data_IF_327392513258
#
_entry.id   IF_327392513258
#
_cell.length_a   1.000
_cell.length_b   1.000
_cell.length_c   1.000
_cell.angle_alpha   90.00
_cell.angle_beta   90.00
_cell.angle_gamma   90.00
#
_symmetry.space_group_name_H-M   'P 1'
#
loop_
_entity.id
_entity.type
_entity.pdbx_description
1 polymer ?
#
# COMPACT_ATOMS: atom_id res chain seq x y z
N UNK A 1 -5.95 22.72 -5.66
CA UNK A 1 -6.26 21.53 -7.32
C UNK A 1 -5.50 20.68 -7.48
N UNK A 2 -6.34 19.44 -7.10
CA UNK A 2 -5.83 18.25 -7.17
C UNK A 2 -5.44 17.57 -8.64
N UNK A 3 -4.14 18.03 -9.19
CA UNK A 3 -3.78 17.56 -10.92
C UNK A 3 -4.10 15.98 -10.73
N UNK A 4 -4.63 15.56 -11.60
CA UNK A 4 -4.30 14.18 -11.84
C UNK A 4 -3.07 13.68 -12.56
N UNK A 5 -2.67 12.57 -11.74
CA UNK A 5 -0.81 12.68 -12.43
C UNK A 5 -1.32 10.95 -12.49
N UNK A 6 -0.45 10.11 -13.41
CA UNK A 6 0.03 8.44 -13.39
C UNK A 6 0.22 8.68 -11.90
N UNK A 7 0.87 8.90 -11.45
CA UNK A 7 1.41 8.41 -9.86
C UNK A 7 0.20 8.59 -9.37
N UNK A 8 -0.64 9.42 -9.20
CA UNK A 8 -1.85 9.45 -8.18
C UNK A 8 -2.48 7.96 -8.66
N UNK A 9 -2.62 8.22 -9.69
CA UNK A 9 -3.76 6.49 -9.97
C UNK A 9 -2.69 5.78 -10.03
N UNK A 10 -1.64 5.51 -10.17
CA UNK A 10 -0.77 3.89 -9.15
C UNK A 10 -0.80 4.07 -8.02
N UNK A 11 -0.66 5.30 -7.25
CA UNK A 11 -1.22 5.39 -6.04
C UNK A 11 -2.43 4.93 -5.21
N UNK A 12 -3.73 5.28 -6.15
CA UNK A 12 -4.98 4.93 -5.70
C UNK A 12 -4.66 3.24 -5.77
N UNK A 13 -4.24 3.08 -7.01
CA UNK A 13 -4.25 1.14 -7.36
C UNK A 13 -3.73 0.60 -6.20
N UNK A 14 -2.55 0.74 -5.87
CA UNK A 14 -1.84 0.29 -4.89
C UNK A 14 -2.38 0.18 -3.38
N UNK A 15 -3.14 0.98 -2.87
CA UNK A 15 -3.16 1.40 -1.47
C UNK A 15 -4.76 1.03 -1.52
N UNK A 16 -5.33 0.90 -2.73
CA UNK A 16 -6.96 0.19 -2.78
C UNK A 16 -6.96 -0.88 -3.22
N UNK A 17 -5.77 -1.22 -3.44
CA UNK A 17 -5.40 -2.99 -3.79
C UNK A 17 -5.30 -3.50 -2.07
N UNK A 18 -4.40 -2.90 -1.48
CA UNK A 18 -3.73 -3.15 -0.14
C UNK A 18 -4.89 -3.06 0.96
N UNK A 19 -5.94 -2.02 1.03
CA UNK A 19 -7.15 -2.24 1.47
C UNK A 19 -8.32 -2.89 1.37
N UNK A 20 -8.51 -3.19 0.01
CA UNK A 20 -9.12 -4.31 -0.05
C UNK A 20 -8.47 -5.69 0.72
N UNK A 21 -7.27 -6.02 0.49
CA UNK A 21 -7.21 -7.22 1.02
C UNK A 21 -6.83 -7.71 2.16
N UNK A 22 -6.82 -6.30 2.89
CA UNK A 22 -6.54 -6.05 4.17
C UNK A 22 -8.00 -6.51 4.85
N UNK A 23 -8.68 -5.87 4.69
CA UNK A 23 -10.28 -6.27 5.12
C UNK A 23 -10.91 -7.25 4.81
N UNK A 24 -10.65 -7.95 3.84
CA UNK A 24 -10.88 -9.34 3.64
C UNK A 24 -10.17 -10.19 4.59
N UNK A 25 -8.64 -9.88 4.94
CA UNK A 25 -8.45 -10.58 6.26
C UNK A 25 -8.90 -10.38 7.37
N UNK A 26 -8.97 -9.46 7.83
CA UNK A 26 -10.06 -9.17 8.87
C UNK A 26 -10.84 -9.54 9.22
N UNK A 27 -11.57 -9.88 7.91
CA UNK A 27 -13.68 -10.31 8.30
C UNK A 27 -12.84 -11.68 8.05
N UNK A 28 -12.63 -12.41 7.96
CA UNK A 28 -11.92 -13.67 7.92
C UNK A 28 -11.30 -14.25 9.22
N UNK A 29 -10.06 -13.70 9.71
CA UNK A 29 -9.29 -14.49 10.71
C UNK A 29 -9.58 -13.62 12.11
N UNK A 30 -9.11 -14.61 13.04
CA UNK A 30 -9.03 -13.68 14.42
C UNK A 30 -7.45 -13.99 14.98
N UNK A 31 -6.48 -14.33 14.02
CA UNK A 31 -5.36 -14.97 14.61
C UNK A 31 -3.76 -13.92 14.04
N UNK A 32 -4.55 -13.42 13.33
CA UNK A 32 -3.38 -12.03 12.59
C UNK A 32 -3.74 -10.61 12.14
N UNK A 33 -4.04 -10.53 13.32
CA UNK A 33 -4.95 -9.14 13.60
C UNK A 33 -4.17 -8.15 13.37
N UNK A 34 -2.42 -8.17 13.81
CA UNK A 34 -2.11 -6.88 14.03
C UNK A 34 -1.50 -5.94 12.67
N UNK A 35 -0.93 -7.14 11.77
CA UNK A 35 -0.41 -7.06 10.61
C UNK A 35 -1.38 -6.37 9.40
N UNK A 36 -2.93 -7.26 9.51
CA UNK A 36 -3.80 -6.67 8.77
C UNK A 36 -4.41 -5.20 9.18
N UNK A 37 -4.29 -5.19 10.76
CA UNK A 37 -4.88 -3.81 11.03
C UNK A 37 -3.99 -2.88 10.71
N UNK A 38 -2.75 -2.84 10.14
CA UNK A 38 -1.63 -1.86 9.96
C UNK A 38 -1.49 -1.66 8.70
N UNK A 39 -1.92 -2.83 8.09
CA UNK A 39 -2.39 -3.15 6.45
C UNK A 39 -3.48 -2.28 6.09
N UNK A 40 -4.28 -2.14 6.73
CA UNK A 40 -5.60 -1.14 6.56
C UNK A 40 -5.46 0.51 6.83
N UNK A 41 -4.69 0.56 7.79
CA UNK A 41 -4.46 1.79 8.20
C UNK A 41 -3.42 2.42 7.07
N UNK A 42 -2.30 1.84 7.01
CA UNK A 42 -1.39 2.72 5.85
C UNK A 42 -2.02 2.99 4.93
N UNK A 43 -2.64 1.80 4.33
CA UNK A 43 -3.36 2.23 3.08
C UNK A 43 -4.45 3.24 2.81
N UNK A 44 -5.19 3.37 4.14
CA UNK A 44 -6.00 4.23 3.98
C UNK A 44 -5.48 5.57 4.08
N UNK A 45 -4.64 5.55 5.39
CA UNK A 45 -3.48 7.01 5.41
C UNK A 45 -2.93 7.31 4.42
N UNK A 46 -2.58 6.45 3.34
CA UNK A 46 -1.73 6.50 1.89
C UNK A 46 -2.42 7.22 0.75
N UNK A 47 -4.07 6.90 0.73
CA UNK A 47 -5.11 7.50 0.58
C UNK A 47 -5.52 8.89 0.70
N UNK A 48 -5.43 9.09 1.98
CA UNK A 48 -5.52 10.30 2.68
C UNK A 48 -4.39 11.36 1.90
N UNK A 49 -3.13 10.92 2.19
CA UNK A 49 -1.75 11.20 1.89
C UNK A 49 -1.55 11.54 0.33
N UNK A 50 -2.20 11.35 -0.34
CA UNK A 50 -2.55 11.25 -2.09
C UNK A 50 -3.33 12.34 -2.17
N UNK A 51 -4.06 12.65 -1.61
CA UNK A 51 -5.13 13.93 -1.73
C UNK A 51 -4.99 14.79 -1.09
N UNK A 52 -4.19 14.86 -0.31
CA UNK A 52 -3.64 15.80 0.96
C UNK A 52 -2.50 16.01 1.60
N UNK A 53 -2.49 17.62 1.40
CA UNK A 53 -1.35 17.69 2.16
C UNK A 53 -0.90 17.60 3.07
N UNK A 54 -0.98 16.67 4.22
CA UNK A 54 -0.43 16.58 5.36
C UNK A 54 1.12 17.08 5.98
N UNK A 55 0.76 17.09 7.08
CA UNK A 55 2.27 17.61 7.76
C UNK A 55 3.25 16.79 7.47
N UNK A 56 5.19 17.32 7.57
CA UNK A 56 5.95 16.29 7.60
C UNK A 56 6.16 15.67 8.46
N UNK A 57 6.60 14.52 8.84
CA UNK A 57 6.86 13.92 7.47
C UNK A 57 5.87 12.73 7.17
N UNK A 58 4.61 13.02 7.43
CA UNK A 58 3.71 12.39 6.83
C UNK A 58 3.11 12.31 4.90
N UNK A 59 4.01 12.14 4.31
CA UNK A 59 4.38 12.42 2.99
C UNK A 59 3.35 10.83 2.14
N UNK A 60 2.76 11.14 0.98
CA UNK A 60 2.44 9.99 0.65
C UNK A 60 3.67 8.85 0.27
N UNK A 61 5.24 9.60 0.01
CA UNK A 61 6.48 8.64 0.34
C UNK A 61 6.65 7.86 1.45
N UNK A 62 6.15 8.43 2.97
CA UNK A 62 6.62 8.08 3.96
C UNK A 62 5.15 6.91 4.01
N UNK A 63 4.09 7.01 3.46
CA UNK A 63 3.04 5.76 3.54
C UNK A 63 3.41 4.48 2.79
N UNK A 64 3.46 4.96 1.65
CA UNK A 64 3.95 3.96 0.84
C UNK A 64 5.20 3.53 0.90
N UNK A 65 6.02 3.78 1.47
CA UNK A 65 7.32 3.14 2.32
C UNK A 65 6.80 2.52 3.65
N UNK A 66 6.18 2.79 3.92
CA UNK A 66 5.43 1.72 5.16
C UNK A 66 4.71 0.83 5.21
N UNK A 67 4.13 0.71 3.95
CA UNK A 67 2.81 -0.24 2.89
C UNK A 67 3.77 -1.06 2.53
N UNK A 68 4.59 -0.87 2.16
CA UNK A 68 5.63 -1.73 1.42
C UNK A 68 6.13 -2.34 2.57
N UNK A 69 6.97 -1.99 3.63
CA UNK A 69 7.23 -2.96 4.73
C UNK A 69 6.24 -3.74 5.16
N UNK A 70 4.49 -3.74 5.37
CA UNK A 70 3.94 -4.13 5.67
C UNK A 70 3.06 -5.50 4.81
N UNK A 71 3.40 -5.06 3.29
CA UNK A 71 2.91 -6.24 2.62
C UNK A 71 4.17 -7.17 2.48
N UNK A 72 5.13 -6.53 2.41
CA UNK A 72 6.30 -7.98 2.57
C UNK A 72 6.41 -8.55 4.18
N UNK A 73 6.03 -7.96 5.01
CA UNK A 73 5.98 -8.51 6.06
C UNK A 73 4.91 -9.84 6.31
N UNK A 74 3.64 -9.49 5.31
CA UNK A 74 2.82 -10.20 5.37
C UNK A 74 2.79 -11.57 4.13
N UNK A 75 3.75 -11.05 3.75
CA UNK A 75 4.09 -12.15 2.40
C UNK A 75 5.30 -13.34 3.07
N UNK A 76 5.87 -12.45 4.08
CA UNK A 76 6.91 -13.55 4.61
C UNK A 76 6.61 -14.16 5.95
N UNK A 77 5.56 -13.79 6.13
CA UNK A 77 5.11 -14.17 7.91
C UNK A 77 3.35 -14.15 7.80
N UNK A 78 2.93 -14.97 6.90
CA UNK A 78 1.27 -15.56 6.35
C UNK A 78 0.58 -15.69 7.32
N UNK A 79 1.44 -16.23 8.57
CA UNK A 79 0.39 -16.84 9.95
C UNK A 79 -0.05 -17.93 9.92
N UNK A 80 -0.21 -18.89 10.72
CA UNK A 80 -0.25 -20.09 10.25
C UNK A 80 -2.26 -20.23 9.75
N UNK A 81 -2.48 -20.71 8.82
CA UNK A 81 -3.51 -21.46 8.32
C UNK A 81 -4.30 -20.76 7.17
N UNK A 82 -3.08 -20.06 6.27
CA UNK A 82 -3.38 -19.37 5.26
C UNK A 82 -3.50 -19.94 3.97
N UNK A 83 -4.97 -21.10 3.43
CA UNK A 83 -4.95 -21.61 2.39
C UNK A 83 -5.37 -20.62 1.47
N UNK A 84 -4.31 -20.39 0.19
CA UNK A 84 -4.66 -19.61 -0.81
C UNK A 84 -2.90 -18.87 -1.30
N UNK A 85 -3.75 -18.68 -2.86
CA UNK A 85 -2.07 -17.79 -3.43
C UNK A 85 -2.42 -16.37 -2.82
N UNK A 86 -1.16 -15.96 -2.16
CA UNK A 86 -0.96 -14.63 -1.61
C UNK A 86 -1.28 -13.43 -2.97
N UNK A 87 -1.73 -13.80 -4.15
CA UNK A 87 -2.33 -12.70 -5.29
C UNK A 87 -2.46 -11.79 -5.17
N UNK A 88 -3.35 -11.38 -4.23
CA UNK A 88 -3.50 -9.88 -3.94
C UNK A 88 -2.46 -8.89 -3.25
N UNK A 89 -1.90 -9.53 -2.42
CA UNK A 89 -0.67 -9.14 -1.87
C UNK A 89 0.23 -8.63 -2.35
N UNK A 90 0.38 -10.05 -3.66
CA UNK A 90 1.75 -9.70 -4.96
C UNK A 90 1.52 -8.50 -5.46
N UNK A 91 0.24 -8.73 -6.34
CA UNK A 91 0.08 -7.72 -6.81
C UNK A 91 -0.22 -6.34 -6.20
N UNK A 92 -0.71 -5.83 -5.00
CA UNK A 92 -0.70 -4.50 -4.15
C UNK A 92 0.99 -4.52 -4.16
N UNK A 93 1.21 -5.28 -3.96
CA UNK A 93 3.23 -5.06 -3.46
C UNK A 93 4.12 -4.55 -4.79
N UNK A 94 3.68 -5.26 -5.98
CA UNK A 94 4.45 -4.61 -6.96
C UNK A 94 3.80 -3.57 -7.25
N UNK A 95 2.63 -3.10 -7.17
CA UNK A 95 2.11 -1.28 -7.82
C UNK A 95 2.48 -0.77 -6.54
N UNK A 96 2.45 -0.89 -5.50
CA UNK A 96 3.52 -0.02 -4.62
C UNK A 96 5.03 0.12 -4.04
N UNK A 97 5.16 -1.27 -5.01
CA UNK A 97 7.21 -0.87 -5.32
C UNK A 97 7.23 0.15 -6.12
N UNK A 98 5.88 0.36 -7.62
CA UNK A 98 6.62 1.33 -8.48
C UNK A 98 6.11 2.77 -7.51
N UNK A 99 5.01 2.68 -6.53
CA UNK A 99 5.19 4.08 -6.19
C UNK A 99 6.10 4.83 -5.13
N UNK A 100 6.99 3.56 -4.55
CA UNK A 100 7.86 3.88 -4.15
C UNK A 100 9.12 4.39 -4.23
N UNK A 101 9.56 3.75 -5.84
CA UNK A 101 10.40 4.15 -6.58
C UNK A 101 10.31 5.41 -7.29
N UNK A 102 8.84 5.74 -7.82
CA UNK A 102 9.34 6.77 -8.86
C UNK A 102 8.70 7.57 -7.68
N UNK A 103 8.28 7.69 -6.60
CA UNK A 103 8.40 8.61 -5.08
C UNK A 103 9.68 8.68 -4.71
N UNK A 104 10.84 8.44 -4.53
CA UNK A 104 11.98 8.29 -4.27
C UNK A 104 12.77 8.55 -5.47
N UNK A 105 12.35 8.94 -6.53
CA UNK A 105 13.21 9.75 -8.06
C UNK A 105 14.45 8.72 -8.10
N UNK A 106 14.11 7.12 -8.02
CA UNK A 106 14.60 5.96 -8.81
C UNK A 106 14.34 6.13 -9.57
N UNK A 107 12.86 5.50 -10.11
CA UNK A 107 12.24 4.97 -10.74
C UNK A 107 11.95 6.02 -11.81
N UNK A 108 11.97 6.59 -13.10
CA UNK A 108 11.70 7.47 -13.84
C UNK A 108 11.08 7.44 -15.08
N UNK A 109 9.50 7.54 -15.37
CA UNK A 109 8.73 7.00 -16.00
C UNK A 109 8.11 8.48 -16.52
N UNK A 110 8.11 8.61 -17.87
CA UNK A 110 7.51 9.49 -18.79
C UNK A 110 6.47 9.59 -18.34
N UNK A 111 5.77 10.88 -17.63
CA UNK A 111 4.59 11.39 -17.61
C UNK A 111 3.84 10.52 -15.94
N UNK A 112 4.97 10.35 -15.10
CA UNK A 112 4.74 9.56 -13.74
C UNK A 112 4.57 10.90 -12.67
N UNK A 113 5.21 12.11 -13.16
CA UNK A 113 5.51 12.88 -12.47
C UNK A 113 7.39 13.24 -12.30
#
# INVERSE_FOLDING_TARGET
MITLSWLIIVTVLAAGLALADGIIRLRGSRNNSILAIAEVAVAALMLVSAFTALPAPFTTFFFALALEAVLVLLLVLPGRGRKGAPTLIIIALVVNTVVVLTSAGWLQIPGMG
#
